data_IF_640013953643
#
_entry.id   IF_640013953643
#
_cell.length_a   1.000
_cell.length_b   1.000
_cell.length_c   1.000
_cell.angle_alpha   90.00
_cell.angle_beta   90.00
_cell.angle_gamma   90.00
#
_symmetry.space_group_name_H-M   'P 1'
#
loop_
_entity.id
_entity.type
_entity.pdbx_description
1 polymer ?
#
# COMPACT_ATOMS: atom_id res chain seq x y z
N UNK A 1 25.18 49.15 -1.01
CA UNK A 1 24.96 47.85 -2.44
C UNK A 1 25.69 46.62 -0.97
N UNK A 2 26.19 46.70 0.09
CA UNK A 2 26.08 45.68 1.01
C UNK A 2 24.78 45.45 1.75
N UNK A 3 24.32 46.12 2.00
CA UNK A 3 22.80 45.77 2.90
C UNK A 3 22.47 45.19 1.66
N UNK A 4 22.00 45.47 0.56
CA UNK A 4 21.21 45.04 -0.49
C UNK A 4 21.81 43.09 -0.81
N UNK A 5 23.15 43.42 -0.41
CA UNK A 5 23.37 41.83 -0.83
C UNK A 5 22.97 40.72 0.67
N UNK A 6 23.13 41.67 1.64
CA UNK A 6 22.97 40.75 3.06
C UNK A 6 20.93 40.40 2.85
N UNK A 7 20.41 41.10 2.49
CA UNK A 7 19.10 41.11 2.01
C UNK A 7 18.79 40.01 1.68
N UNK A 8 19.46 39.98 0.20
CA UNK A 8 19.57 39.07 -0.77
C UNK A 8 19.58 37.30 -0.49
N UNK A 9 20.71 37.47 0.45
CA UNK A 9 21.32 36.21 0.87
C UNK A 9 20.64 35.70 1.81
N UNK A 10 20.09 36.85 2.73
CA UNK A 10 19.22 36.02 4.16
C UNK A 10 17.59 35.63 3.27
N UNK A 11 17.51 36.27 2.25
CA UNK A 11 15.79 35.82 1.73
C UNK A 11 16.51 34.41 0.92
N UNK A 12 17.64 34.46 0.09
CA UNK A 12 17.66 33.22 -0.48
C UNK A 12 18.16 31.92 0.64
N UNK A 13 18.67 32.50 1.89
CA UNK A 13 18.21 31.00 2.58
C UNK A 13 17.18 31.00 3.24
N UNK A 14 16.28 32.06 3.82
CA UNK A 14 14.85 31.57 3.48
C UNK A 14 14.06 30.66 2.44
N UNK A 15 14.50 31.12 1.49
CA UNK A 15 13.86 30.32 0.30
C UNK A 15 14.71 28.69 0.29
N UNK A 16 15.34 28.72 0.25
CA UNK A 16 16.24 26.81 0.60
C UNK A 16 15.82 26.29 1.56
N UNK A 17 14.85 26.73 2.56
CA UNK A 17 13.75 26.25 3.70
C UNK A 17 13.49 25.00 2.32
N UNK A 18 13.83 23.57 2.52
CA UNK A 18 13.15 22.18 2.06
C UNK A 18 11.94 22.36 2.43
N UNK A 19 10.97 21.73 1.72
CA UNK A 19 9.61 21.88 1.75
C UNK A 19 8.81 20.82 2.21
N UNK A 20 7.94 21.18 3.82
CA UNK A 20 7.70 19.98 4.45
C UNK A 20 6.88 18.89 3.90
N UNK A 21 6.59 19.01 2.52
CA UNK A 21 6.23 18.26 1.85
C UNK A 21 6.62 16.95 1.90
N UNK A 22 8.34 16.92 1.82
CA UNK A 22 9.62 16.02 1.65
C UNK A 22 9.97 15.01 2.54
N UNK A 23 9.44 14.95 3.93
CA UNK A 23 10.03 14.05 4.90
C UNK A 23 8.84 12.89 4.81
N UNK A 24 7.53 13.37 4.72
CA UNK A 24 6.51 12.65 4.11
C UNK A 24 6.12 11.31 3.08
N UNK A 25 7.18 11.57 2.16
CA UNK A 25 7.42 10.70 0.74
C UNK A 25 8.70 10.04 1.50
N UNK A 26 9.32 10.59 1.89
CA UNK A 26 11.15 9.35 2.78
C UNK A 26 10.17 8.20 3.24
N UNK A 27 9.33 8.26 4.37
CA UNK A 27 8.89 7.28 5.39
C UNK A 27 8.21 6.70 4.26
N UNK A 28 7.57 6.36 3.50
CA UNK A 28 6.91 5.64 2.76
C UNK A 28 7.47 5.28 1.61
N UNK A 29 8.46 5.79 0.82
CA UNK A 29 9.42 4.88 0.12
C UNK A 29 10.76 3.90 0.50
N UNK A 30 10.64 4.33 1.66
CA UNK A 30 11.77 2.83 2.33
C UNK A 30 10.33 1.71 2.02
N UNK A 31 11.39 0.69 2.05
CA UNK A 31 11.06 -0.77 2.19
C UNK A 31 10.96 -1.36 3.39
N UNK A 32 9.80 -2.32 3.43
CA UNK A 32 9.54 -3.14 4.74
C UNK A 32 10.57 -3.82 5.99
N UNK A 33 10.88 -2.96 7.14
CA UNK A 33 11.42 -3.45 7.98
C UNK A 33 10.78 -4.17 9.41
N UNK A 34 11.44 -5.25 9.34
CA UNK A 34 10.92 -5.91 10.53
C UNK A 34 11.65 -5.88 11.58
N UNK A 35 12.16 -5.05 11.19
CA UNK A 35 13.58 -4.79 12.29
C UNK A 35 14.08 -5.65 13.25
N UNK A 36 14.41 -5.91 14.61
CA UNK A 36 14.68 -6.93 15.75
C UNK A 36 13.86 -7.23 16.96
N UNK A 37 14.55 -8.80 17.14
CA UNK A 37 13.78 -8.87 18.61
C UNK A 37 14.56 -9.04 19.56
N UNK A 38 16.30 -8.54 19.46
CA UNK A 38 17.23 -8.74 20.47
C UNK A 38 17.84 -7.53 21.03
N UNK A 39 16.44 -6.53 21.82
CA UNK A 39 16.72 -5.37 22.30
C UNK A 39 16.18 -5.33 23.42
N UNK A 40 16.36 -4.37 24.57
CA UNK A 40 16.51 -4.76 26.14
C UNK A 40 14.89 -4.86 26.47
N UNK A 41 13.47 -3.59 25.47
CA UNK A 41 12.34 -3.95 25.59
C UNK A 41 11.74 -4.00 23.93
N UNK A 42 11.49 -5.96 24.04
CA UNK A 42 11.41 -5.68 22.41
C UNK A 42 9.10 -5.31 23.03
N UNK A 43 9.25 -4.36 21.86
CA UNK A 43 7.62 -4.21 21.42
C UNK A 43 7.11 -4.56 20.32
N UNK A 44 7.24 -6.17 20.13
CA UNK A 44 6.83 -7.17 18.92
C UNK A 44 5.58 -6.63 19.30
N UNK A 45 4.97 -6.98 17.65
CA UNK A 45 3.48 -6.92 17.44
C UNK A 45 2.90 -6.55 15.97
N UNK A 46 1.67 -6.76 15.76
CA UNK A 46 0.81 -6.40 14.19
C UNK A 46 1.34 -5.27 14.28
N UNK A 47 1.29 -4.26 13.19
CA UNK A 47 2.14 -3.09 12.40
C UNK A 47 1.78 -3.02 11.12
N UNK A 48 1.54 -2.10 10.65
CA UNK A 48 1.35 -1.47 9.46
C UNK A 48 2.59 -0.87 8.35
N UNK A 49 2.40 -1.18 7.48
CA UNK A 49 3.78 -0.77 6.19
C UNK A 49 2.65 -0.15 4.72
N UNK A 50 3.28 0.70 4.20
CA UNK A 50 2.93 1.12 2.90
C UNK A 50 3.82 0.11 1.81
N UNK A 51 3.00 -0.04 1.21
CA UNK A 51 3.66 -0.80 -0.03
C UNK A 51 3.03 0.40 -1.30
N UNK A 52 4.48 0.19 -1.85
CA UNK A 52 4.75 1.53 -3.36
C UNK A 52 3.86 0.98 -4.53
N UNK A 53 4.35 -0.39 -4.45
CA UNK A 53 3.96 -1.09 -5.75
C UNK A 53 2.75 -1.45 -5.94
N UNK A 54 1.79 -2.04 -4.34
CA UNK A 54 0.51 -2.22 -4.47
C UNK A 54 -0.02 -0.97 -4.18
N UNK A 55 0.13 -0.12 -3.98
CA UNK A 55 -0.06 1.45 -3.84
C UNK A 55 -1.11 1.12 -2.54
N UNK A 56 -0.87 0.66 -1.23
CA UNK A 56 -2.28 0.47 0.26
C UNK A 56 -1.09 0.14 0.62
N UNK A 57 -1.66 -0.09 2.46
CA UNK A 57 -1.31 -0.40 3.80
C UNK A 57 -1.90 -1.69 4.01
N UNK A 58 -0.47 -2.56 4.12
CA UNK A 58 -0.90 -3.64 4.35
C UNK A 58 -0.16 -4.15 5.88
N UNK A 59 -0.68 -5.11 6.46
CA UNK A 59 -0.49 -5.56 8.20
C UNK A 59 0.77 -6.28 8.06
N UNK A 60 1.83 -6.51 8.88
CA UNK A 60 2.77 -7.39 9.06
C UNK A 60 3.25 -7.08 10.21
N UNK A 61 3.74 -8.75 11.02
CA UNK A 61 4.61 -8.79 11.91
C UNK A 61 6.03 -7.83 12.20
N UNK A 62 6.49 -6.93 13.50
CA UNK A 62 7.13 -6.05 13.71
C UNK A 62 7.76 -7.00 15.01
N UNK A 63 9.12 -7.24 14.93
CA UNK A 63 9.93 -8.06 15.65
C UNK A 63 10.46 -7.23 17.04
N UNK A 64 10.03 -5.68 17.20
CA UNK A 64 10.34 -5.19 18.29
C UNK A 64 11.08 -3.93 18.43
N UNK A 65 12.15 -3.61 17.99
CA UNK A 65 13.15 -2.77 17.84
C UNK A 65 13.66 -2.50 16.38
N UNK A 66 14.38 -1.48 16.07
CA UNK A 66 15.22 -1.33 15.40
C UNK A 66 14.42 -1.46 13.74
N UNK A 67 12.97 -0.76 13.34
CA UNK A 67 12.24 -1.12 12.36
C UNK A 67 12.58 0.14 11.20
N UNK A 68 12.17 0.38 9.69
CA UNK A 68 12.44 1.44 9.19
C UNK A 68 10.57 2.40 9.51
N UNK A 69 11.15 4.04 9.02
CA UNK A 69 10.30 4.28 8.96
C UNK A 69 8.72 4.50 8.42
N UNK A 70 8.96 3.69 7.66
CA UNK A 70 7.96 2.83 6.93
C UNK A 70 7.10 1.88 7.73
N UNK A 71 6.69 1.77 8.96
CA UNK A 71 6.15 1.10 10.23
C UNK A 71 5.35 2.09 11.08
N UNK A 72 3.50 2.05 10.70
CA UNK A 72 2.44 2.54 11.63
C UNK A 72 1.80 1.34 12.65
N UNK A 73 0.81 1.98 13.44
CA UNK A 73 0.29 1.22 14.30
C UNK A 73 -1.06 0.97 14.18
N UNK A 74 -1.51 1.47 12.94
CA UNK A 74 -3.05 1.63 12.58
C UNK A 74 -2.58 1.76 11.13
N UNK A 75 -3.94 0.95 10.41
CA UNK A 75 -4.24 1.25 8.96
C UNK A 75 -4.36 2.57 8.75
N UNK A 76 -5.35 3.36 9.87
CA UNK A 76 -5.78 4.66 9.18
C UNK A 76 -4.18 5.55 9.42
N UNK A 77 -3.45 5.51 10.36
CA UNK A 77 -2.26 6.30 10.39
C UNK A 77 -1.74 6.16 9.30
N UNK A 78 -1.07 4.63 8.73
CA UNK A 78 -0.61 4.03 7.42
C UNK A 78 -1.03 5.52 6.36
N UNK A 79 -2.57 5.05 6.19
CA UNK A 79 -2.95 5.27 4.30
C UNK A 79 -2.87 6.60 4.98
N UNK A 80 -3.17 7.26 6.08
CA UNK A 80 -3.23 9.15 6.20
C UNK A 80 -1.54 9.96 5.89
N UNK A 81 -0.23 9.46 5.98
CA UNK A 81 1.13 9.37 6.28
C UNK A 81 0.78 9.36 4.32
N UNK A 82 0.93 8.31 3.84
CA UNK A 82 1.56 7.44 2.78
C UNK A 82 0.42 7.65 1.41
N UNK A 83 -1.21 7.82 1.92
CA UNK A 83 -1.99 7.58 0.55
C UNK A 83 -2.27 9.33 0.51
N UNK A 84 -2.18 9.76 -0.77
CA UNK A 84 -2.44 11.40 -0.97
C UNK A 84 -3.80 11.46 -0.55
N UNK A 85 -4.59 12.35 0.05
CA UNK A 85 -5.66 12.93 0.33
C UNK A 85 -6.37 12.56 -1.44
N UNK A 86 -6.44 13.08 -2.63
CA UNK A 86 -6.44 13.28 -3.88
C UNK A 86 -6.96 12.29 -4.29
N UNK A 87 -6.43 11.15 -4.09
CA UNK A 87 -6.22 9.67 -4.70
C UNK A 87 -7.95 9.32 -4.86
N UNK A 88 -8.68 9.66 -3.55
CA UNK A 88 -10.20 9.39 -3.52
C UNK A 88 -10.68 9.90 -2.92
N UNK A 89 -10.48 11.12 -2.46
CA UNK A 89 -11.28 12.53 -1.92
C UNK A 89 -10.44 14.28 -2.62
N UNK A 90 -10.99 14.61 -2.60
CA UNK A 90 -10.75 15.86 -3.28
C UNK A 90 -9.97 16.75 -1.84
N UNK A 91 -8.43 16.57 -0.93
CA UNK A 91 -8.59 17.39 0.21
C UNK A 91 -7.03 18.16 -0.17
N UNK A 92 -6.17 18.37 -1.79
CA UNK A 92 -5.35 19.14 -2.22
C UNK A 92 -4.01 19.36 -0.90
N UNK A 93 -4.11 18.06 -0.65
CA UNK A 93 -2.59 17.72 0.19
C UNK A 93 -3.02 17.92 1.43
N UNK A 94 -3.95 18.78 1.91
CA UNK A 94 -5.18 19.03 2.87
C UNK A 94 -5.80 17.53 3.85
N UNK A 95 -6.83 17.96 4.68
CA UNK A 95 -7.66 17.10 4.81
C UNK A 95 -8.87 17.44 3.58
N UNK A 96 -9.43 15.76 3.79
CA UNK A 96 -10.61 15.73 2.35
C UNK A 96 -11.49 16.90 2.66
N UNK A 97 -11.72 17.44 1.95
CA UNK A 97 -13.03 18.65 1.79
C UNK A 97 -14.25 17.40 0.59
N UNK A 98 -14.29 16.96 -0.08
CA UNK A 98 -15.21 16.41 -0.82
C UNK A 98 -14.48 14.84 -1.27
N UNK A 99 -15.81 13.94 -1.89
CA UNK A 99 -15.20 12.71 -2.43
C UNK A 99 -15.34 12.64 -3.67
N UNK A 100 -14.58 12.60 -4.54
CA UNK A 100 -14.52 12.00 -6.11
C UNK A 100 -14.88 10.26 -6.62
N UNK A 101 -16.02 10.87 -6.73
CA UNK A 101 -17.49 9.55 -7.63
C UNK A 101 -17.50 9.64 -8.96
N UNK A 102 -17.97 8.57 -9.31
CA UNK A 102 -18.30 8.93 -10.90
C UNK A 102 -19.46 9.97 -11.23
N UNK A 103 -19.94 10.52 -10.69
CA UNK A 103 -21.10 11.65 -10.77
C UNK A 103 -20.56 13.24 -10.37
N UNK A 104 -19.35 13.20 -9.25
CA UNK A 104 -18.61 14.50 -8.77
C UNK A 104 -16.98 14.45 -8.98
N UNK A 105 -16.98 15.06 -9.93
CA UNK A 105 -15.59 15.19 -10.47
C UNK A 105 -14.66 16.48 -10.26
N UNK A 106 -15.44 17.41 -9.87
CA UNK A 106 -15.03 18.55 -8.96
C UNK A 106 -14.57 18.64 -7.65
N UNK A 107 -13.11 19.17 -7.57
CA UNK A 107 -12.58 19.41 -6.76
C UNK A 107 -12.04 20.87 -6.38
N UNK A 108 -12.38 21.30 -5.44
CA UNK A 108 -11.43 22.34 -4.96
C UNK A 108 -10.10 22.91 -5.69
N UNK A 109 -9.88 24.21 -5.83
CA UNK A 109 -8.22 24.73 -6.74
C UNK A 109 -7.39 24.07 -5.33
N UNK A 110 -6.37 23.40 -6.31
CA UNK A 110 -5.19 22.52 -5.78
C UNK A 110 -5.33 21.13 -5.28
N UNK A 111 -6.62 20.37 -5.74
CA UNK A 111 -6.68 19.20 -5.88
C UNK A 111 -7.22 18.41 -7.17
N UNK A 112 -7.18 17.18 -7.69
CA UNK A 112 -7.23 17.05 -9.10
C UNK A 112 -7.85 15.80 -8.86
N UNK A 113 -9.32 15.32 -9.61
CA UNK A 113 -9.72 14.18 -9.32
C UNK A 113 -9.01 12.84 -10.82
N UNK A 114 -8.06 12.72 -10.38
CA UNK A 114 -7.47 11.59 -11.14
C UNK A 114 -8.54 10.39 -11.56
N UNK A 115 -9.31 10.29 -12.41
CA UNK A 115 -10.06 9.29 -12.72
C UNK A 115 -9.58 7.91 -13.21
N UNK A 116 -8.03 8.05 -13.72
CA UNK A 116 -7.10 7.00 -14.33
C UNK A 116 -6.69 5.86 -13.00
N UNK A 117 -6.67 6.64 -11.79
CA UNK A 117 -5.94 6.18 -10.47
C UNK A 117 -7.37 5.01 -10.40
N UNK A 118 -8.58 5.70 -9.80
CA UNK A 118 -9.92 5.18 -9.26
C UNK A 118 -10.03 4.18 -10.83
N UNK A 119 -9.87 4.13 -12.06
CA UNK A 119 -10.04 3.27 -13.03
C UNK A 119 -9.03 2.27 -12.73
N UNK A 120 -7.83 2.00 -12.88
CA UNK A 120 -6.99 1.25 -12.74
C UNK A 120 -6.92 0.44 -11.18
N UNK A 121 -7.31 0.85 -9.90
CA UNK A 121 -7.53 0.43 -9.24
C UNK A 121 -8.94 -0.77 -9.34
N UNK A 122 -9.92 -0.17 -9.52
CA UNK A 122 -11.33 -1.42 -9.93
C UNK A 122 -10.81 -2.29 -11.24
N UNK A 123 -9.87 -1.96 -11.71
CA UNK A 123 -9.32 -2.86 -12.81
C UNK A 123 -8.61 -4.15 -12.08
N UNK A 124 -7.59 -3.38 -11.46
CA UNK A 124 -7.09 -4.76 -10.36
C UNK A 124 -8.04 -5.54 -9.37
N UNK A 125 -8.94 -4.95 -8.56
CA UNK A 125 -10.03 -5.45 -8.09
C UNK A 125 -10.80 -6.38 -8.69
N UNK A 126 -10.88 -6.08 -10.13
CA UNK A 126 -11.30 -6.74 -10.85
C UNK A 126 -10.74 -8.42 -11.67
N UNK A 127 -9.29 -7.77 -11.89
CA UNK A 127 -9.12 -8.85 -12.23
C UNK A 127 -8.18 -10.31 -11.00
N UNK A 128 -8.20 -9.34 -9.87
CA UNK A 128 -8.05 -10.66 -8.66
C UNK A 128 -9.33 -11.38 -8.24
N UNK A 129 -10.63 -10.78 -8.72
CA UNK A 129 -11.86 -11.50 -8.78
C UNK A 129 -11.98 -12.60 -9.90
N UNK A 130 -11.21 -11.94 -11.13
CA UNK A 130 -11.47 -12.97 -11.89
C UNK A 130 -10.12 -14.11 -11.57
N UNK A 131 -8.85 -13.91 -11.28
CA UNK A 131 -8.11 -14.97 -11.02
C UNK A 131 -8.87 -16.01 -10.00
N UNK A 132 -9.23 -15.46 -8.79
CA UNK A 132 -9.75 -16.21 -7.66
C UNK A 132 -11.62 -16.81 -8.20
N UNK A 133 -12.38 -16.14 -9.43
CA UNK A 133 -13.05 -17.33 -9.93
C UNK A 133 -12.84 -18.60 -10.51
N UNK A 134 -11.26 -18.31 -11.68
CA UNK A 134 -10.31 -19.65 -12.17
C UNK A 134 -9.73 -20.56 -11.21
N UNK A 135 -9.44 -19.92 -10.00
CA UNK A 135 -9.25 -21.06 -9.09
C UNK A 135 -9.86 -22.09 -8.28
N UNK A 136 -11.12 -20.67 -7.93
CA UNK A 136 -12.33 -21.76 -7.42
C UNK A 136 -13.00 -23.04 -8.58
N UNK A 137 -12.86 -22.33 -10.27
CA UNK A 137 -13.34 -23.85 -10.83
C UNK A 137 -12.40 -24.50 -10.88
N UNK A 138 -10.91 -24.65 -10.93
CA UNK A 138 -9.81 -25.20 -11.23
C UNK A 138 -10.20 -26.17 -10.26
N UNK A 139 -10.05 -25.71 -9.00
CA UNK A 139 -10.02 -26.48 -7.26
C UNK A 139 -11.13 -27.77 -7.34
N UNK A 140 -12.32 -26.90 -7.90
CA UNK A 140 -13.71 -27.84 -7.94
C UNK A 140 -13.73 -29.00 -8.44
N UNK A 141 -13.29 -28.53 -10.20
CA UNK A 141 -13.10 -29.87 -10.58
C UNK A 141 -11.65 -30.77 -10.44
N UNK A 142 -10.95 -30.33 -9.76
CA UNK A 142 -10.22 -31.35 -8.67
C UNK A 142 -10.47 -32.35 -7.75
N UNK A 143 -11.13 -31.22 -7.37
CA UNK A 143 -11.98 -32.03 -6.05
C UNK A 143 -12.81 -33.20 -6.58
N UNK A 144 -13.58 -32.73 -7.39
CA UNK A 144 -14.38 -34.38 -8.42
C UNK A 144 -13.86 -34.76 -8.98
N UNK A 145 -12.56 -35.16 -9.71
CA UNK A 145 -11.60 -36.05 -10.04
C UNK A 145 -11.05 -36.33 -8.82
N UNK A 146 -10.81 -36.12 -7.84
CA UNK A 146 -9.96 -36.33 -6.85
C UNK A 146 -10.76 -38.05 -5.91
N UNK A 147 -12.51 -37.38 -5.71
CA UNK A 147 -13.68 -37.62 -5.32
C UNK A 147 -13.82 -39.00 -6.75
N UNK A 148 -13.94 -39.01 -7.45
CA UNK A 148 -14.70 -39.90 -8.50
C UNK A 148 -13.64 -40.96 -9.16
N UNK A 149 -12.21 -40.07 -9.73
CA UNK A 149 -11.48 -41.00 -9.43
C UNK A 149 -10.18 -41.55 -9.13
N UNK A 150 -10.59 -42.45 -8.27
CA UNK A 150 -9.34 -42.56 -6.96
C UNK A 150 -8.19 -43.12 -7.05
N UNK A 151 -8.13 -43.55 -8.52
CA UNK A 151 -6.47 -44.09 -9.42
C UNK A 151 -5.73 -42.43 -9.31
N UNK A 152 -6.53 -41.19 -9.48
CA UNK A 152 -5.57 -39.83 -9.55
C UNK A 152 -5.32 -39.37 -8.58
N UNK A 153 -5.50 -39.71 -7.17
CA UNK A 153 -5.64 -39.33 -5.80
C UNK A 153 -4.56 -38.58 -5.57
N UNK A 154 -3.13 -39.09 -5.27
CA UNK A 154 -2.08 -38.59 -5.30
C UNK A 154 -1.72 -37.36 -6.14
N UNK A 155 -1.97 -37.70 -7.57
CA UNK A 155 -1.26 -37.19 -8.55
C UNK A 155 -2.09 -35.59 -8.42
N UNK A 156 -3.82 -35.38 -8.07
CA UNK A 156 -4.04 -34.48 -8.05
C UNK A 156 -4.18 -33.62 -6.86
N UNK A 157 -3.67 -34.65 -5.92
CA UNK A 157 -3.41 -33.31 -4.05
C UNK A 157 -2.24 -32.90 -4.72
N UNK A 158 -0.62 -34.06 -5.45
CA UNK A 158 0.57 -33.27 -5.65
C UNK A 158 0.11 -31.57 -6.54
N UNK A 159 -0.67 -31.54 -7.61
CA UNK A 159 -1.13 -30.67 -8.49
C UNK A 159 -1.91 -29.39 -7.21
N UNK A 160 -3.11 -29.86 -6.74
CA UNK A 160 -3.13 -28.76 -5.59
C UNK A 160 -2.50 -28.05 -4.77
N UNK A 161 -1.32 -28.79 -3.99
CA UNK A 161 -0.34 -28.37 -3.42
C UNK A 161 0.38 -27.46 -3.90
N UNK A 162 0.81 -27.73 -5.22
CA UNK A 162 1.71 -26.83 -6.34
C UNK A 162 1.03 -25.74 -6.80
N UNK A 163 -0.38 -26.17 -7.28
CA UNK A 163 -1.41 -24.81 -7.66
C UNK A 163 -1.42 -24.05 -6.60
N UNK A 164 -1.38 -24.09 -4.79
CA UNK A 164 -1.34 -23.18 -4.00
C UNK A 164 -0.32 -22.35 -3.99
N UNK A 165 1.03 -23.25 -3.78
CA UNK A 165 2.30 -22.42 -3.42
C UNK A 165 3.04 -21.67 -4.95
N UNK A 166 2.17 -21.96 -6.15
CA UNK A 166 2.94 -21.11 -7.06
C UNK A 166 1.48 -19.41 -7.40
N UNK A 167 0.72 -19.64 -6.79
CA UNK A 167 -0.24 -18.25 -6.36
C UNK A 167 0.55 -17.02 -5.56
N UNK A 168 1.17 -16.39 -5.95
CA UNK A 168 1.45 -15.80 -5.14
C UNK A 168 0.23 -14.49 -4.10
N UNK A 169 0.03 -14.56 -3.15
CA UNK A 169 -0.97 -13.87 -1.98
C UNK A 169 -2.15 -14.91 -1.39
N UNK A 170 -1.88 -15.55 -0.45
CA UNK A 170 -2.87 -15.04 0.77
C UNK A 170 -2.69 -16.20 1.75
N UNK A 171 -1.22 -15.99 2.50
CA UNK A 171 -1.31 -16.66 3.83
C UNK A 171 -1.78 -15.70 4.63
N UNK A 172 -2.82 -15.51 5.17
CA UNK A 172 -3.44 -15.01 5.88
C UNK A 172 -3.32 -16.24 7.41
#
# INVERSE_FOLDING_TARGET
MFVVALILSLVCLSVLQPKESDERIHSCAELLDRGNSNCTVPKAGLRWYYDSELDDCFEYYFEGCDGGNNTFFDYRSCRRTCIPADRSRCGGNAKATSTCERLNTTCPEGSECNRVIITLRNQRASCTQLEGQYAFVILSVLGYIKIKCPKYKERVNKYIEDFRTTIPVAQS
#
